data_IF_598553762485
#
_entry.id   IF_598553762485
#
_cell.length_a   1.000
_cell.length_b   1.000
_cell.length_c   1.000
_cell.angle_alpha   90.00
_cell.angle_beta   90.00
_cell.angle_gamma   90.00
#
_symmetry.space_group_name_H-M   'P 1'
#
loop_
_entity.id
_entity.type
_entity.pdbx_description
1 polymer ?
#
# COMPACT_ATOMS: atom_id res chain seq x y z
N UNK A 1 6.41 -8.02 5.36
CA UNK A 1 6.33 -7.59 3.92
C UNK A 1 7.23 -6.31 3.40
N UNK A 2 6.11 -5.76 4.08
CA UNK A 2 6.32 -4.29 3.87
C UNK A 2 6.40 -3.41 5.68
N UNK A 3 5.67 -4.19 6.67
CA UNK A 3 6.01 -3.78 7.98
C UNK A 3 7.32 -4.06 8.44
N UNK A 4 7.56 -5.27 7.77
CA UNK A 4 9.24 -5.86 8.00
C UNK A 4 10.88 -4.75 7.61
N UNK A 5 10.05 -4.38 6.31
CA UNK A 5 11.23 -3.54 5.74
C UNK A 5 10.57 -1.90 6.41
N UNK A 6 10.04 -1.59 6.82
CA UNK A 6 9.19 -0.94 7.85
C UNK A 6 9.87 -0.80 9.46
N UNK A 7 10.24 -1.76 9.71
CA UNK A 7 11.00 -2.02 11.13
C UNK A 7 12.33 -1.59 10.94
N UNK A 8 13.33 -2.42 9.46
CA UNK A 8 14.17 -2.13 9.44
C UNK A 8 14.58 -0.72 8.90
N UNK A 9 14.14 -0.63 8.62
CA UNK A 9 14.41 0.93 8.34
C UNK A 9 13.63 2.41 9.00
N UNK A 10 13.05 1.80 10.10
CA UNK A 10 12.18 2.62 10.90
C UNK A 10 12.74 3.96 11.46
N UNK A 11 14.45 3.87 11.76
CA UNK A 11 14.99 4.82 12.38
C UNK A 11 15.49 6.19 11.59
N UNK A 12 15.52 5.32 10.22
CA UNK A 12 16.57 6.08 9.43
C UNK A 12 14.85 6.58 8.63
N UNK A 13 14.11 5.97 8.60
CA UNK A 13 12.97 7.01 7.58
C UNK A 13 11.79 8.07 9.09
N UNK A 14 12.52 7.88 10.39
CA UNK A 14 11.81 8.59 11.32
C UNK A 14 12.92 9.93 11.36
N UNK A 15 13.97 9.89 10.65
CA UNK A 15 14.55 11.11 10.57
C UNK A 15 13.91 12.15 9.66
N UNK A 16 13.34 11.24 8.28
CA UNK A 16 12.53 12.35 7.43
C UNK A 16 11.36 12.46 7.31
N UNK A 17 10.63 11.25 7.82
CA UNK A 17 9.13 11.30 8.42
C UNK A 17 8.67 11.47 9.36
N UNK A 18 7.44 12.21 9.88
CA UNK A 18 6.44 12.22 10.91
C UNK A 18 5.47 11.36 10.06
N UNK A 19 5.35 10.62 10.93
CA UNK A 19 3.96 9.54 10.91
C UNK A 19 3.03 9.95 11.66
N UNK A 20 1.57 10.18 10.55
CA UNK A 20 0.16 10.61 11.12
C UNK A 20 -0.13 9.26 11.16
N UNK A 21 -0.93 8.63 10.49
CA UNK A 21 -1.77 7.71 10.46
C UNK A 21 -0.88 6.49 10.24
N UNK A 22 -0.55 5.49 10.89
CA UNK A 22 0.51 4.16 10.84
C UNK A 22 -0.39 3.37 10.97
N UNK A 23 -1.39 2.57 10.51
CA UNK A 23 -2.48 1.44 11.01
C UNK A 23 -1.62 0.26 11.14
N UNK A 24 -0.34 0.12 10.72
CA UNK A 24 0.58 -1.04 10.93
C UNK A 24 1.14 -1.45 12.03
N UNK A 25 1.88 -0.16 12.84
CA UNK A 25 2.23 -0.48 14.13
C UNK A 25 2.40 0.89 14.33
N UNK A 26 1.25 1.57 14.74
CA UNK A 26 0.80 2.54 15.65
C UNK A 26 -0.77 2.64 16.54
N UNK A 27 -1.19 2.35 17.12
CA UNK A 27 -2.47 2.72 17.74
C UNK A 27 -2.68 3.87 18.15
N UNK A 28 -1.83 4.95 18.20
CA UNK A 28 -1.98 6.84 18.45
C UNK A 28 -2.21 6.62 16.39
N UNK A 29 -3.58 7.00 16.46
CA UNK A 29 -3.31 7.56 15.09
C UNK A 29 -4.20 8.65 14.76
N UNK A 30 -3.75 9.65 13.86
CA UNK A 30 -4.56 11.01 13.60
C UNK A 30 -5.02 10.39 12.08
N UNK A 31 -6.36 10.36 12.09
CA UNK A 31 -6.75 9.67 10.68
C UNK A 31 -7.67 10.87 9.86
N UNK A 32 -7.63 11.97 10.58
CA UNK A 32 -8.21 13.52 10.22
C UNK A 32 -7.04 14.31 9.70
N UNK A 33 -5.88 14.44 10.01
CA UNK A 33 -5.13 15.51 9.62
C UNK A 33 -4.96 15.23 7.79
N UNK A 34 -4.23 16.25 7.25
CA UNK A 34 -3.97 16.34 6.37
C UNK A 34 -2.44 15.45 6.14
N UNK A 35 -2.11 14.38 4.91
CA UNK A 35 -1.28 14.01 4.54
C UNK A 35 -0.29 14.35 3.42
N UNK A 36 0.78 14.79 2.83
CA UNK A 36 2.34 14.89 2.08
C UNK A 36 2.11 13.63 1.33
N UNK A 37 2.31 12.38 1.81
CA UNK A 37 2.08 11.01 1.18
C UNK A 37 1.68 10.36 2.03
N UNK A 38 0.60 9.37 1.29
CA UNK A 38 0.31 8.22 1.98
C UNK A 38 0.43 6.70 1.21
N UNK A 39 1.26 5.86 1.78
CA UNK A 39 1.67 4.60 1.09
C UNK A 39 0.68 3.34 1.83
N UNK A 40 0.15 3.00 0.78
CA UNK A 40 -1.00 2.08 0.89
C UNK A 40 -0.71 0.87 0.37
N UNK A 41 -0.75 -0.08 0.99
CA UNK A 41 -0.63 -1.75 0.92
C UNK A 41 -2.03 -2.61 0.66
N UNK A 42 -2.19 -3.50 -0.17
CA UNK A 42 -3.32 -4.19 -0.41
C UNK A 42 -4.58 -3.82 -1.37
N UNK A 43 -5.14 -4.62 -1.65
CA UNK A 43 -6.26 -4.76 -2.53
C UNK A 43 -7.63 -4.37 -1.65
N UNK A 44 -9.08 -3.92 -2.44
CA UNK A 44 -10.04 -3.60 -1.40
C UNK A 44 -11.02 -4.77 -1.72
N UNK A 45 -11.21 -5.31 -0.29
CA UNK A 45 -11.74 -5.90 -0.38
C UNK A 45 -13.08 -6.65 0.49
N UNK A 46 -13.68 -5.20 1.29
CA UNK A 46 -14.46 -5.40 1.66
C UNK A 46 -15.72 -3.53 1.16
N UNK A 47 -16.33 -2.95 1.96
CA UNK A 47 -16.56 -1.54 1.13
C UNK A 47 -16.13 -0.93 2.45
N UNK A 48 -15.66 -1.22 3.50
CA UNK A 48 -14.63 -0.81 4.34
C UNK A 48 -13.46 -0.08 3.69
N UNK A 49 -12.93 -0.80 3.25
CA UNK A 49 -11.19 -0.73 2.56
C UNK A 49 -11.75 0.33 1.66
N UNK A 50 -12.90 0.22 0.85
CA UNK A 50 -12.63 1.15 -0.36
C UNK A 50 -13.45 2.51 0.14
N UNK A 51 -13.94 2.47 1.07
CA UNK A 51 -14.36 3.84 2.17
C UNK A 51 -13.07 4.60 2.71
N UNK A 52 -12.15 3.47 3.40
CA UNK A 52 -10.60 3.84 3.99
C UNK A 52 -9.92 4.31 2.91
N UNK A 53 -9.65 4.12 1.69
CA UNK A 53 -8.71 4.33 0.78
C UNK A 53 -9.38 6.03 -0.09
N UNK A 54 -10.75 5.75 -0.05
CA UNK A 54 -11.38 6.86 -0.49
C UNK A 54 -10.67 8.19 0.75
N UNK A 55 -10.99 8.33 1.76
CA UNK A 55 -10.39 9.07 2.94
C UNK A 55 -9.47 9.48 3.15
N UNK A 56 -8.24 8.57 2.37
CA UNK A 56 -6.77 8.41 2.68
C UNK A 56 -6.36 9.76 1.16
N UNK A 57 -6.88 9.30 0.06
CA UNK A 57 -7.02 9.97 -1.18
C UNK A 57 -7.43 11.36 -0.78
N UNK A 58 -8.41 11.70 -0.07
CA UNK A 58 -9.05 13.22 -0.20
C UNK A 58 -8.27 14.01 0.72
N UNK A 59 -7.37 13.71 1.76
CA UNK A 59 -6.38 13.87 2.58
C UNK A 59 -5.02 14.17 2.11
N UNK A 60 -4.24 13.14 1.50
CA UNK A 60 -3.47 12.99 1.15
C UNK A 60 -2.99 13.55 -0.38
N UNK A 61 -1.54 14.76 -0.39
CA UNK A 61 -1.75 15.47 -1.74
C UNK A 61 -0.71 14.69 -2.42
N UNK A 62 0.25 13.06 -2.27
CA UNK A 62 0.61 12.10 -3.02
C UNK A 62 0.47 10.65 -2.49
N UNK A 63 -0.57 9.55 -3.22
CA UNK A 63 -0.94 8.59 -3.23
C UNK A 63 0.19 7.36 -3.85
N UNK A 64 0.90 6.29 -3.57
CA UNK A 64 1.64 5.32 -3.63
C UNK A 64 1.12 3.97 -3.23
N UNK A 65 0.94 3.79 -4.76
CA UNK A 65 0.48 1.82 -4.26
C UNK A 65 1.54 1.24 -3.91
N UNK A 66 1.51 0.37 -3.03
CA UNK A 66 2.51 -0.84 -2.53
C UNK A 66 2.28 -2.27 -2.74
N UNK A 67 2.84 -2.88 -3.40
CA UNK A 67 3.18 -4.02 -3.29
C UNK A 67 1.47 -5.21 -4.92
N UNK A 68 1.84 -6.04 -5.01
CA UNK A 68 1.16 -6.47 -6.26
C UNK A 68 -0.22 -6.16 -5.84
N UNK A 69 -1.00 -6.53 -4.60
CA UNK A 69 -2.25 -6.50 -4.45
C UNK A 69 -2.63 -4.94 -4.74
N UNK A 70 -1.96 -3.80 -4.24
CA UNK A 70 -2.06 -2.69 -4.59
C UNK A 70 -2.28 -2.32 -6.11
N UNK A 71 -1.25 -2.53 -7.09
CA UNK A 71 -0.71 -2.10 -8.30
C UNK A 71 -1.84 -3.08 -9.10
N UNK A 72 -1.62 -4.21 -8.80
CA UNK A 72 -2.40 -5.19 -10.28
C UNK A 72 -3.61 -5.86 -9.56
N UNK A 73 -4.10 -5.82 -8.51
CA UNK A 73 -4.96 -6.32 -7.47
C UNK A 73 -4.07 -8.53 -7.24
N UNK A 74 -3.49 -8.64 -8.11
CA UNK A 74 -2.99 -10.35 -7.64
C UNK A 74 -2.13 -10.21 -6.42
N UNK A 75 -2.14 -11.39 -5.87
CA UNK A 75 -2.93 -12.40 -6.08
C UNK A 75 -4.05 -12.67 -5.09
N UNK A 76 -4.71 -11.67 -5.06
CA UNK A 76 -6.03 -11.09 -3.83
C UNK A 76 -7.22 -11.55 -4.89
N UNK A 77 -7.18 -10.46 -6.27
CA UNK A 77 -7.89 -10.31 -7.39
C UNK A 77 -8.26 -11.89 -8.10
N UNK A 78 -7.26 -12.55 -7.56
CA UNK A 78 -7.34 -14.03 -8.61
C UNK A 78 -9.15 -14.83 -8.46
N UNK A 79 -9.90 -14.43 -7.92
CA UNK A 79 -11.12 -14.97 -7.70
C UNK A 79 -12.00 -14.15 -8.55
N UNK A 80 -11.59 -12.98 -9.05
CA UNK A 80 -12.43 -12.29 -10.31
C UNK A 80 -12.67 -13.01 -11.17
N UNK A 81 -11.42 -13.73 -11.87
CA UNK A 81 -11.06 -14.61 -12.87
C UNK A 81 -11.89 -16.26 -13.13
N UNK A 82 -12.71 -16.56 -11.86
CA UNK A 82 -13.51 -17.71 -11.14
C UNK A 82 -14.19 -17.83 -12.77
N UNK A 83 -14.47 -18.75 -12.81
CA UNK A 83 -15.89 -20.12 -13.50
C UNK A 83 -17.14 -19.51 -12.80
N UNK A 84 -18.15 -19.73 -13.32
CA UNK A 84 -19.15 -19.75 -12.67
C UNK A 84 -19.32 -20.89 -11.77
N UNK A 85 -18.59 -22.17 -11.77
CA UNK A 85 -18.72 -22.96 -11.09
C UNK A 85 -17.48 -22.98 -9.89
N UNK A 86 -16.12 -22.22 -10.34
CA UNK A 86 -15.85 -21.77 -8.98
C UNK A 86 -16.02 -20.90 -7.41
N UNK A 87 -16.89 -20.19 -8.79
CA UNK A 87 -17.77 -18.89 -7.54
C UNK A 87 -18.70 -19.68 -7.59
N UNK A 88 -19.64 -20.83 -7.45
CA UNK A 88 -20.81 -21.05 -6.82
C UNK A 88 -19.85 -22.15 -5.49
N UNK A 89 -18.65 -22.43 -5.78
CA UNK A 89 -18.07 -23.05 -5.27
C UNK A 89 -17.64 -22.52 -3.68
N UNK A 90 -17.01 -21.03 -3.90
CA UNK A 90 -16.98 -20.06 -2.45
C UNK A 90 -17.72 -19.16 -2.31
N UNK A 91 -18.84 -19.42 -3.09
CA UNK A 91 -20.00 -18.33 -2.29
C UNK A 91 -20.62 -18.52 -0.63
N UNK A 92 -19.97 -19.23 -0.95
CA UNK A 92 -20.30 -19.72 0.80
C UNK A 92 -19.61 -19.03 1.68
N UNK A 93 -18.45 -18.95 1.66
CA UNK A 93 -17.43 -18.31 2.47
C UNK A 93 -17.83 -17.06 2.31
N UNK A 94 -17.93 -16.29 0.63
CA UNK A 94 -17.91 -15.06 0.68
C UNK A 94 -19.38 -14.43 1.21
N UNK A 95 -20.56 -15.18 1.29
CA UNK A 95 -21.68 -14.56 2.31
C UNK A 95 -20.96 -14.55 3.50
N UNK A 96 -20.82 -15.97 4.11
CA UNK A 96 -20.12 -15.84 5.44
C UNK A 96 -19.37 -14.60 6.34
N UNK A 97 -18.69 -14.41 5.15
CA UNK A 97 -17.98 -13.51 5.53
C UNK A 97 -17.93 -11.91 5.00
N UNK A 98 -19.36 -11.57 4.20
CA UNK A 98 -19.20 -10.55 3.53
C UNK A 98 -18.91 -9.68 2.62
N UNK A 99 -18.00 -10.62 2.05
CA UNK A 99 -16.81 -10.49 0.95
C UNK A 99 -17.44 -9.50 0.24
N UNK A 100 -17.00 -8.39 -1.13
CA UNK A 100 -17.56 -7.86 -2.27
C UNK A 100 -17.30 -9.29 -3.21
N UNK A 101 -17.95 -9.36 -4.54
CA UNK A 101 -17.98 -10.34 -5.60
C UNK A 101 -16.43 -10.26 -5.96
N UNK A 102 -16.27 -9.11 -6.07
CA UNK A 102 -14.94 -8.77 -7.08
C UNK A 102 -13.83 -7.76 -6.02
N UNK A 103 -12.82 -8.21 -5.93
CA UNK A 103 -11.64 -7.41 -5.21
C UNK A 103 -11.48 -6.33 -6.19
N UNK A 104 -10.74 -5.33 -5.41
CA UNK A 104 -10.12 -3.74 -6.50
C UNK A 104 -8.31 -3.95 -6.28
N UNK A 105 -8.14 -3.33 -7.21
CA UNK A 105 -6.63 -3.42 -6.79
C UNK A 105 -6.97 -1.39 -6.48
N UNK A 106 -6.21 -0.76 -5.81
CA UNK A 106 -6.00 0.33 -5.56
C UNK A 106 -6.06 1.17 -6.49
N UNK A 107 -5.57 1.21 -7.67
CA UNK A 107 -5.60 1.68 -9.16
C UNK A 107 -7.08 2.05 -9.31
N UNK A 108 -7.89 0.97 -9.07
CA UNK A 108 -8.94 1.28 -9.67
C UNK A 108 -9.90 1.73 -8.45
N UNK A 109 -9.80 2.19 -7.12
CA UNK A 109 -10.62 2.59 -6.33
C UNK A 109 -10.31 4.14 -6.03
N UNK A 110 -8.81 4.36 -6.18
CA UNK A 110 -8.90 6.02 -6.32
C UNK A 110 -7.25 6.68 -7.61
N UNK A 111 -7.14 7.58 -7.79
CA UNK A 111 -6.29 8.06 -8.54
C UNK A 111 -4.61 7.65 -7.48
N UNK A 112 -3.86 7.07 -8.22
CA UNK A 112 -2.24 6.98 -7.91
C UNK A 112 -1.28 7.81 -8.86
N UNK A 113 -0.38 8.47 -7.14
CA UNK A 113 0.71 9.23 -8.09
C UNK A 113 2.17 8.34 -8.53
N UNK A 114 2.03 6.90 -7.64
CA UNK A 114 3.26 5.98 -8.08
C UNK A 114 2.81 4.60 -7.61
N UNK A 115 3.34 3.76 -7.87
CA UNK A 115 3.35 2.46 -7.86
C UNK A 115 4.50 1.47 -7.20
N UNK A 116 4.75 1.05 -6.49
CA UNK A 116 5.92 -0.35 -6.03
C UNK A 116 5.28 -1.39 -6.31
N UNK A 117 5.51 -2.17 -7.17
CA UNK A 117 5.02 -3.16 -7.68
C UNK A 117 6.03 -4.71 -7.00
N UNK A 118 5.75 -5.77 -6.70
CA UNK A 118 6.50 -6.98 -6.34
C UNK A 118 5.17 -7.58 -5.27
N UNK A 119 5.29 -8.79 -4.79
CA UNK A 119 5.34 -9.69 -3.65
C UNK A 119 6.02 -10.67 -3.25
N UNK A 120 6.95 -10.11 -2.18
CA UNK A 120 7.53 -8.80 -1.45
C UNK A 120 7.80 -7.64 -2.67
N UNK A 121 7.25 -6.47 -2.74
CA UNK A 121 7.72 -5.07 -3.48
C UNK A 121 9.08 -5.13 -3.51
N UNK A 122 10.05 -4.87 -4.51
CA UNK A 122 10.97 -4.49 -4.56
C UNK A 122 11.37 -3.43 -4.02
N UNK A 123 12.70 -3.62 -3.02
CA UNK A 123 13.49 -2.83 -2.01
C UNK A 123 13.82 -1.70 -2.42
N UNK A 124 14.38 -1.77 -4.15
CA UNK A 124 15.28 -0.51 -4.69
C UNK A 124 14.34 0.30 -5.25
N UNK A 125 13.34 -0.43 -5.97
CA UNK A 125 11.80 0.57 -5.92
C UNK A 125 11.11 1.40 -5.27
N UNK A 126 11.12 0.55 -3.90
CA UNK A 126 11.01 1.50 -2.82
C UNK A 126 11.42 2.80 -2.43
N UNK A 127 12.81 2.51 -2.27
CA UNK A 127 13.69 2.95 -1.88
C UNK A 127 14.60 4.55 -2.72
N UNK A 128 13.80 4.29 -4.49
CA UNK A 128 13.94 4.99 -5.99
C UNK A 128 12.32 6.34 -5.19
N UNK A 129 11.07 5.38 -5.45
CA UNK A 129 10.48 6.02 -5.14
C UNK A 129 10.20 7.11 -3.99
N UNK A 130 10.53 6.48 -2.70
CA UNK A 130 10.93 7.52 -1.51
C UNK A 130 11.76 8.38 -1.80
N UNK A 131 12.91 8.29 -2.10
CA UNK A 131 13.87 9.44 -2.72
C UNK A 131 13.28 10.54 -3.60
N UNK A 132 12.59 10.38 -4.47
CA UNK A 132 11.96 10.82 -5.31
C UNK A 132 10.63 11.51 -4.57
N UNK A 133 10.08 11.00 -4.28
CA UNK A 133 8.81 11.69 -3.42
C UNK A 133 9.36 12.39 -2.30
N UNK A 134 10.85 12.63 -1.60
CA UNK A 134 11.81 13.59 -0.72
C UNK A 134 11.76 14.48 -1.80
N UNK A 135 12.21 14.41 -2.71
CA UNK A 135 13.13 16.03 -4.31
C UNK A 135 11.55 16.41 -4.10
N UNK A 136 10.30 15.99 -4.57
CA UNK A 136 9.10 16.30 -4.60
C UNK A 136 8.56 17.25 -4.10
N UNK A 137 8.47 16.75 -2.18
CA UNK A 137 8.47 17.85 -1.41
C UNK A 137 9.30 18.95 -0.76
N UNK A 138 11.17 18.50 -1.73
CA UNK A 138 11.74 19.75 -1.15
C UNK A 138 12.74 19.41 -0.38
N UNK A 139 12.83 18.23 -0.14
CA UNK A 139 13.99 17.12 0.98
C UNK A 139 15.09 16.47 0.12
N UNK A 140 16.16 16.67 1.11
CA UNK A 140 17.57 15.55 -0.09
C UNK A 140 16.83 14.18 -0.13
N UNK A 141 17.43 13.32 -0.86
CA UNK A 141 16.82 12.36 -0.47
C UNK A 141 17.88 10.92 0.22
N UNK A 142 17.57 10.11 0.88
CA UNK A 142 18.21 9.33 1.23
C UNK A 142 19.19 8.54 0.23
N UNK A 143 20.47 8.76 1.07
CA UNK A 143 21.30 7.64 0.15
C UNK A 143 22.11 7.00 0.65
N UNK A 144 21.45 5.73 0.18
CA UNK A 144 21.54 4.27 0.92
C UNK A 144 23.45 4.21 1.05
N UNK A 145 24.01 3.65 1.72
CA UNK A 145 25.42 3.73 1.47
C UNK A 145 25.11 1.84 0.62
N UNK A 146 25.89 2.53 -0.02
CA UNK A 146 25.77 0.86 -0.95
C UNK A 146 26.16 -0.33 0.13
N UNK A 147 25.92 -0.59 0.74
CA UNK A 147 26.22 -2.13 0.89
C UNK A 147 26.44 -2.84 0.05
N UNK A 148 27.79 -3.05 -0.05
CA UNK A 148 28.53 -4.74 -0.68
C UNK A 148 27.94 -5.57 0.07
N UNK A 149 26.93 -5.90 -0.07
CA UNK A 149 26.41 -7.48 0.24
C UNK A 149 27.53 -8.50 -0.34
N UNK A 150 28.77 -8.92 -0.09
CA UNK A 150 29.77 -9.95 -0.87
C UNK A 150 28.34 -11.31 -0.39
N UNK A 151 28.41 -12.08 -1.28
CA UNK A 151 27.91 -13.43 -1.09
C UNK A 151 28.74 -14.45 -1.08
#
# INVERSE_FOLDING_TARGET
MFAELLNDYFFEFKKHFNFIDAATFSSKRDTQSPLDIAFIEGAANSDHDVVTMLKLRQRAQKVVAIGSCACTGLPSAQRNTFTPEQIAAIQPILTKFNYPDQIKPLTQVIPVDAQVPGCPMNLDTFLATVNQLLVDFGHAPIVSKSSTINH
#
